data_IF_386615242848
#
_entry.id   IF_386615242848
#
_cell.length_a   1.000
_cell.length_b   1.000
_cell.length_c   1.000
_cell.angle_alpha   90.00
_cell.angle_beta   90.00
_cell.angle_gamma   90.00
#
_symmetry.space_group_name_H-M   'P 1'
#
loop_
_entity.id
_entity.type
_entity.pdbx_description
1 polymer ?
#
# COMPACT_ATOMS: atom_id res chain seq x y z
N UNK A 1 -26.68 -2.10 22.36
CA UNK A 1 -25.63 -1.98 22.16
C UNK A 1 -25.04 -1.28 20.55
N UNK A 2 -25.09 -0.65 19.92
CA UNK A 2 -24.57 -0.10 18.76
C UNK A 2 -23.21 -0.42 18.66
N UNK A 3 -22.76 -1.96 18.35
CA UNK A 3 -21.29 -1.74 17.31
C UNK A 3 -20.95 -1.09 16.33
N UNK A 4 -21.08 0.41 16.27
CA UNK A 4 -21.16 1.17 14.68
C UNK A 4 -19.51 0.94 14.55
N UNK A 5 -19.44 -0.15 13.24
CA UNK A 5 -17.69 0.58 13.13
C UNK A 5 -18.22 1.84 12.55
N UNK A 6 -17.46 2.71 12.98
CA UNK A 6 -17.23 3.96 12.48
C UNK A 6 -16.10 3.78 10.71
N UNK A 7 -17.16 3.53 9.84
CA UNK A 7 -16.42 3.83 8.54
C UNK A 7 -15.45 4.53 8.13
N UNK A 8 -15.21 5.32 8.69
CA UNK A 8 -13.84 6.58 8.49
C UNK A 8 -12.67 5.79 8.15
N UNK A 9 -12.31 4.86 8.51
CA UNK A 9 -10.91 4.14 7.97
C UNK A 9 -10.74 2.70 7.21
N UNK A 10 -10.45 2.66 6.41
CA UNK A 10 -9.96 1.19 5.63
C UNK A 10 -8.95 0.88 5.78
N UNK A 11 -8.80 -0.69 5.82
CA UNK A 11 -8.01 -1.24 5.98
C UNK A 11 -7.69 -1.72 4.17
N UNK A 12 -6.38 -1.24 3.69
CA UNK A 12 -6.42 -1.81 2.18
C UNK A 12 -5.38 -2.31 1.81
N UNK A 13 -4.86 -3.64 1.11
CA UNK A 13 -3.77 -4.48 0.87
C UNK A 13 -3.32 -4.50 -0.27
N UNK A 14 -2.60 -3.54 -0.79
CA UNK A 14 -1.56 -3.97 -1.89
C UNK A 14 -0.74 -5.06 -2.36
N UNK A 15 -0.78 -5.73 -2.95
CA UNK A 15 0.01 -6.74 -3.70
C UNK A 15 0.60 -6.34 -4.41
N UNK A 16 2.34 -6.45 -4.54
CA UNK A 16 3.28 -5.50 -5.53
C UNK A 16 3.37 -6.48 -6.13
N UNK A 17 3.41 -6.96 -7.49
CA UNK A 17 4.46 -7.95 -8.16
C UNK A 17 4.69 -7.36 -9.27
N UNK A 18 5.15 -6.45 -9.40
CA UNK A 18 6.34 -6.00 -10.06
C UNK A 18 6.80 -4.36 -10.09
N UNK A 19 7.89 -4.44 -10.61
CA UNK A 19 8.68 -2.66 -10.52
C UNK A 19 7.45 -1.60 -10.96
N UNK A 20 6.90 -1.82 -12.12
CA UNK A 20 5.87 -1.15 -13.10
C UNK A 20 4.93 -0.89 -11.79
N UNK A 21 4.20 -1.41 -11.00
CA UNK A 21 3.32 -1.50 -10.11
C UNK A 21 3.36 -0.44 -9.07
N UNK A 22 4.73 -0.47 -8.58
CA UNK A 22 5.18 0.40 -7.66
C UNK A 22 5.06 1.85 -8.36
N UNK A 23 6.21 1.78 -9.66
CA UNK A 23 5.87 3.05 -10.41
C UNK A 23 4.59 3.61 -9.96
N UNK A 24 3.43 2.99 -10.78
CA UNK A 24 1.91 3.23 -11.41
C UNK A 24 1.50 3.57 -10.08
N UNK A 25 1.72 2.70 -8.93
CA UNK A 25 0.83 3.06 -7.59
C UNK A 25 1.29 4.26 -6.38
N UNK A 26 2.15 4.39 -6.33
CA UNK A 26 3.21 5.11 -5.66
C UNK A 26 2.34 6.12 -5.11
N UNK A 27 2.36 7.14 -6.31
CA UNK A 27 1.33 8.38 -5.99
C UNK A 27 -0.32 8.28 -5.31
N UNK A 28 -0.98 6.92 -6.04
CA UNK A 28 -2.22 6.46 -4.95
C UNK A 28 -2.41 6.32 -3.90
N UNK A 29 -0.99 5.28 -3.40
CA UNK A 29 -0.88 4.90 -1.94
C UNK A 29 -0.15 6.03 -1.14
N UNK A 30 0.50 6.98 -1.49
CA UNK A 30 0.92 7.91 -0.76
C UNK A 30 -0.63 9.08 -0.37
N UNK A 31 -0.93 8.90 -1.68
CA UNK A 31 -2.88 9.82 -1.20
C UNK A 31 -3.75 8.78 -0.16
N UNK A 32 -3.73 7.79 -0.27
CA UNK A 32 -4.24 6.19 0.53
C UNK A 32 -4.15 6.48 1.93
N UNK A 33 -2.89 6.40 2.13
CA UNK A 33 -1.79 6.33 3.31
C UNK A 33 -2.59 7.59 4.00
N UNK A 34 -2.69 8.65 3.97
CA UNK A 34 -3.12 9.67 4.36
C UNK A 34 -4.41 9.46 5.60
N UNK A 35 -5.67 8.91 4.90
CA UNK A 35 -6.32 8.41 5.31
C UNK A 35 -7.01 7.25 5.74
N UNK A 36 -6.18 6.42 5.55
CA UNK A 36 -6.55 4.92 5.44
C UNK A 36 -5.61 4.04 5.96
N UNK A 37 -5.40 3.03 6.97
CA UNK A 37 -4.49 1.83 6.85
C UNK A 37 -4.18 1.31 5.28
N UNK A 38 -3.05 1.27 5.20
CA UNK A 38 -2.22 0.71 4.01
C UNK A 38 -1.31 -0.34 4.38
N UNK A 39 -1.08 -2.01 4.10
CA UNK A 39 -0.31 -2.64 3.81
C UNK A 39 -0.03 -2.73 2.01
N UNK A 40 1.58 -2.94 2.37
CA UNK A 40 1.70 -2.98 0.64
C UNK A 40 3.04 -4.38 1.07
N UNK A 41 2.13 -5.29 0.58
CA UNK A 41 3.51 -6.77 0.55
C UNK A 41 3.83 -6.88 -0.91
N UNK A 42 4.72 -7.59 -1.10
CA UNK A 42 5.63 -8.08 -2.57
C UNK A 42 5.91 -9.58 -2.20
N UNK A 43 6.33 -10.23 -3.13
CA UNK A 43 7.11 -11.51 -3.09
C UNK A 43 8.43 -11.11 -2.68
N UNK A 44 9.66 -12.40 -2.78
CA UNK A 44 10.70 -11.98 -2.66
C UNK A 44 11.58 -11.67 -4.15
N UNK A 45 11.10 -10.40 -4.78
CA UNK A 45 11.48 -10.22 -5.99
C UNK A 45 12.84 -9.13 -5.56
N UNK A 46 14.23 -9.06 -5.67
CA UNK A 46 15.21 -8.39 -5.45
C UNK A 46 14.66 -6.66 -6.17
N UNK A 47 14.30 -6.76 -7.09
CA UNK A 47 14.49 -5.88 -8.10
C UNK A 47 12.80 -4.86 -7.53
N UNK A 48 11.51 -5.64 -6.73
CA UNK A 48 10.98 -4.94 -6.13
C UNK A 48 10.84 -4.44 -4.99
N UNK A 49 11.66 -4.89 -4.50
CA UNK A 49 11.85 -5.01 -2.54
C UNK A 49 12.90 -3.81 -2.53
N UNK A 50 13.38 -3.78 -3.44
CA UNK A 50 14.99 -2.92 -3.79
C UNK A 50 13.89 -1.24 -3.86
N UNK A 51 13.45 -1.30 -5.16
CA UNK A 51 12.72 -0.20 -5.36
C UNK A 51 11.61 0.34 -4.49
N UNK A 52 10.88 -0.96 -3.81
CA UNK A 52 9.99 0.21 -2.82
C UNK A 52 10.73 0.48 -1.90
N UNK A 53 12.13 -0.06 -1.24
CA UNK A 53 12.99 0.80 0.06
C UNK A 53 13.09 2.27 -0.32
N UNK A 54 13.46 2.49 -1.77
CA UNK A 54 14.16 3.40 -2.26
C UNK A 54 12.78 4.67 -2.34
N UNK A 55 11.71 3.87 -2.90
CA UNK A 55 10.31 4.95 -2.96
C UNK A 55 9.61 4.99 -1.48
N UNK A 56 10.00 4.67 -0.34
CA UNK A 56 9.58 4.66 0.90
C UNK A 56 8.13 4.40 1.01
N UNK A 57 7.96 2.62 0.12
CA UNK A 57 6.65 2.52 0.08
C UNK A 57 6.35 1.21 1.30
#
# INVERSE_FOLDING_TARGET
MQFGIKSKYLKIWFDVLTPKQILFFESMIKRIKKNHTVLCTSRDYDQVTQLAKIRNL
#
